data_IF_964361637329
#
_entry.id   IF_964361637329
#
_cell.length_a   1.000
_cell.length_b   1.000
_cell.length_c   1.000
_cell.angle_alpha   90.00
_cell.angle_beta   90.00
_cell.angle_gamma   90.00
#
_symmetry.space_group_name_H-M   'P 1'
#
loop_
_entity.id
_entity.type
_entity.pdbx_description
1 polymer ?
#
# COMPACT_ATOMS: atom_id res chain seq x y z
N UNK A 1 19.52 -43.02 7.71
CA UNK A 1 20.14 -42.87 9.30
C UNK A 1 21.19 -43.51 9.92
N UNK A 2 21.53 -44.91 9.77
CA UNK A 2 22.47 -45.84 10.22
C UNK A 2 23.79 -44.63 10.39
N UNK A 3 24.64 -44.19 9.47
CA UNK A 3 25.79 -43.49 9.45
C UNK A 3 26.13 -42.62 10.46
N UNK A 4 24.84 -41.65 10.61
CA UNK A 4 24.73 -40.29 11.25
C UNK A 4 25.09 -40.77 13.35
N UNK A 5 24.36 -41.94 13.36
CA UNK A 5 24.35 -42.59 14.54
C UNK A 5 25.61 -43.39 14.87
N UNK A 6 26.50 -44.15 13.68
CA UNK A 6 27.41 -44.61 14.04
C UNK A 6 28.49 -43.36 14.14
N UNK A 7 28.53 -42.25 13.75
CA UNK A 7 29.37 -41.77 13.77
C UNK A 7 29.24 -41.05 15.31
N UNK A 8 27.88 -40.71 15.77
CA UNK A 8 27.59 -40.06 17.07
C UNK A 8 28.03 -41.05 17.88
N UNK A 9 27.92 -42.29 18.23
CA UNK A 9 28.24 -43.43 19.02
C UNK A 9 30.03 -43.44 19.14
N UNK A 10 30.77 -43.42 18.03
CA UNK A 10 32.43 -43.49 17.94
C UNK A 10 32.84 -41.96 18.70
N UNK A 11 31.99 -41.41 19.24
CA UNK A 11 32.53 -39.77 19.77
C UNK A 11 32.63 -39.83 21.30
N UNK A 12 33.59 -39.58 22.24
CA UNK A 12 33.85 -39.45 23.57
C UNK A 12 32.46 -38.72 23.88
N UNK A 13 31.95 -38.87 25.48
CA UNK A 13 30.85 -38.25 25.85
C UNK A 13 30.49 -37.06 26.34
N UNK A 14 31.56 -36.42 26.07
CA UNK A 14 31.58 -34.92 26.19
C UNK A 14 31.45 -34.52 24.72
N UNK A 15 31.66 -34.92 23.36
CA UNK A 15 31.25 -34.23 22.24
C UNK A 15 30.22 -34.70 21.83
N UNK A 16 29.88 -36.01 21.80
CA UNK A 16 28.21 -36.00 21.86
C UNK A 16 27.22 -35.02 22.72
N UNK A 17 27.49 -34.49 24.02
CA UNK A 17 26.93 -33.79 24.78
C UNK A 17 26.95 -32.28 23.52
N UNK A 18 28.09 -31.91 23.48
CA UNK A 18 28.69 -30.56 22.71
C UNK A 18 27.60 -30.52 21.48
N UNK A 19 27.41 -31.85 20.97
CA UNK A 19 26.92 -31.94 19.32
C UNK A 19 25.44 -32.00 19.82
N UNK A 20 25.38 -32.61 20.44
CA UNK A 20 23.39 -32.41 20.72
C UNK A 20 23.26 -30.69 21.14
N UNK A 21 23.77 -30.26 22.31
CA UNK A 21 23.78 -28.83 22.68
C UNK A 21 23.88 -27.64 21.69
N UNK A 22 24.31 -28.10 20.50
CA UNK A 22 24.87 -27.33 19.39
C UNK A 22 23.06 -27.43 18.85
N UNK A 23 22.93 -28.92 18.36
CA UNK A 23 22.10 -29.12 17.47
C UNK A 23 20.43 -28.31 18.38
N UNK A 24 20.26 -28.61 19.77
CA UNK A 24 19.51 -28.01 20.22
C UNK A 24 19.35 -26.36 20.02
N UNK A 25 20.70 -25.84 20.08
CA UNK A 25 20.43 -24.03 19.46
C UNK A 25 19.91 -23.84 18.52
N UNK A 26 20.67 -24.73 17.72
CA UNK A 26 20.57 -24.35 16.12
C UNK A 26 18.92 -24.71 15.84
N UNK A 27 17.90 -25.48 16.16
CA UNK A 27 16.88 -25.79 16.32
C UNK A 27 15.90 -25.03 16.54
N UNK A 28 16.53 -24.60 18.33
CA UNK A 28 15.75 -23.46 18.49
C UNK A 28 15.78 -21.74 17.97
N UNK A 29 16.93 -22.33 17.46
CA UNK A 29 17.47 -20.41 16.30
C UNK A 29 15.83 -20.33 15.09
N UNK A 30 16.40 -22.06 14.66
CA UNK A 30 14.91 -21.86 13.55
C UNK A 30 13.74 -21.94 13.88
N UNK A 31 13.21 -22.30 14.93
CA UNK A 31 12.20 -22.38 15.38
C UNK A 31 11.92 -20.66 15.93
N UNK A 32 12.81 -19.30 16.41
CA UNK A 32 12.08 -18.49 16.58
C UNK A 32 12.33 -17.39 15.32
N UNK A 33 13.23 -18.08 14.54
CA UNK A 33 13.15 -17.53 12.96
C UNK A 33 11.96 -17.78 12.45
N UNK A 34 11.90 -19.27 12.17
CA UNK A 34 9.91 -19.20 11.61
C UNK A 34 9.31 -18.08 12.33
N UNK A 35 8.96 -18.35 13.65
CA UNK A 35 8.22 -17.61 14.21
C UNK A 35 8.12 -16.35 13.93
N UNK A 36 9.30 -15.34 14.03
CA UNK A 36 9.01 -14.14 13.49
C UNK A 36 8.78 -14.33 12.17
N UNK A 37 9.19 -14.83 11.28
CA UNK A 37 9.14 -14.56 9.68
C UNK A 37 7.45 -14.08 9.82
N UNK A 38 6.35 -15.51 10.73
CA UNK A 38 5.21 -15.69 10.46
C UNK A 38 4.64 -14.05 10.95
N UNK A 39 4.89 -13.64 12.18
CA UNK A 39 4.49 -12.99 13.11
C UNK A 39 4.70 -11.42 12.40
N UNK A 40 6.39 -11.45 11.91
CA UNK A 40 6.35 -9.74 10.79
C UNK A 40 5.54 -9.84 9.53
N UNK A 41 4.87 -10.37 8.77
CA UNK A 41 4.38 -11.07 7.89
C UNK A 41 2.46 -10.77 8.21
N UNK A 42 2.44 -10.99 9.02
CA UNK A 42 1.22 -10.82 9.35
C UNK A 42 0.91 -9.07 10.10
N UNK A 43 2.08 -8.61 11.09
CA UNK A 43 1.85 -7.41 11.54
C UNK A 43 2.48 -6.14 10.49
N UNK A 44 2.96 -7.02 9.13
CA UNK A 44 3.25 -6.07 8.52
C UNK A 44 2.31 -5.37 7.61
N UNK A 45 1.43 -6.53 7.49
CA UNK A 45 0.10 -5.97 6.50
C UNK A 45 -1.10 -4.88 7.09
N UNK A 46 -1.10 -5.12 8.36
CA UNK A 46 -1.78 -4.18 9.12
C UNK A 46 -0.76 -2.83 9.75
N UNK A 47 0.29 -2.59 9.86
CA UNK A 47 0.56 -1.72 9.58
C UNK A 47 0.90 -1.00 8.38
N UNK A 48 0.61 -1.75 7.44
CA UNK A 48 0.85 -1.33 6.06
C UNK A 48 -0.78 -0.30 5.92
N UNK A 49 -1.65 -1.08 6.36
CA UNK A 49 -2.92 -0.16 6.48
C UNK A 49 -3.31 1.01 6.81
N UNK A 50 -2.79 0.40 8.37
CA UNK A 50 -2.47 1.68 9.42
C UNK A 50 -1.89 2.96 8.82
N UNK A 51 -0.71 3.13 8.09
CA UNK A 51 -0.09 3.80 7.44
C UNK A 51 -0.61 4.18 5.91
N UNK A 52 -1.27 3.46 5.52
CA UNK A 52 -2.20 3.79 4.51
C UNK A 52 -3.71 4.89 4.66
N UNK A 53 -4.19 4.16 5.88
CA UNK A 53 -4.91 5.35 6.53
C UNK A 53 -4.84 6.46 6.74
N UNK A 54 -3.56 6.63 7.94
CA UNK A 54 -3.02 8.12 7.90
C UNK A 54 -2.64 8.75 6.74
N UNK A 55 -2.51 8.18 5.97
CA UNK A 55 -1.64 9.44 4.90
C UNK A 55 -2.96 9.43 4.04
N UNK A 56 -4.16 8.37 4.11
CA UNK A 56 -5.56 9.29 3.48
C UNK A 56 -6.42 10.15 4.39
N UNK A 57 -6.06 10.22 5.90
CA UNK A 57 -6.46 11.18 6.19
C UNK A 57 -5.61 12.84 6.26
N UNK A 58 -4.80 12.71 5.85
CA UNK A 58 -3.36 13.70 5.28
C UNK A 58 -4.35 14.09 3.66
N UNK A 59 -4.91 13.24 3.00
CA UNK A 59 -5.36 13.33 1.91
C UNK A 59 -6.66 14.45 1.88
N UNK A 60 -7.67 13.89 3.01
CA UNK A 60 -8.40 14.39 2.88
C UNK A 60 -8.04 15.91 3.82
N UNK A 61 -7.17 15.74 4.39
CA UNK A 61 -7.43 16.98 4.87
C UNK A 61 -6.50 18.03 4.15
N UNK A 62 -5.68 17.89 3.15
CA UNK A 62 -4.97 18.91 1.99
C UNK A 62 -6.51 19.17 1.07
N UNK A 63 -7.31 17.96 0.40
CA UNK A 63 -8.37 18.28 -0.10
C UNK A 63 -9.33 19.00 0.63
N UNK A 64 -9.70 19.31 1.65
CA UNK A 64 -11.01 20.01 2.05
C UNK A 64 -9.73 21.41 2.87
N UNK A 65 -8.78 21.78 2.42
CA UNK A 65 -8.20 22.98 2.40
C UNK A 65 -9.03 23.92 1.09
N UNK A 66 -9.22 23.53 0.42
CA UNK A 66 -10.04 23.67 -0.56
C UNK A 66 -11.60 24.02 -0.66
N UNK A 67 -11.80 23.50 0.09
CA UNK A 67 -13.54 23.98 0.42
C UNK A 67 -14.05 22.11 1.04
N UNK A 68 -15.15 22.14 1.37
CA UNK A 68 -15.61 20.99 1.85
C UNK A 68 -16.44 20.57 1.07
N UNK A 69 -17.16 20.94 0.01
CA UNK A 69 -18.18 20.75 -1.17
C UNK A 69 -17.34 20.45 -2.40
N UNK A 70 -17.59 18.87 -2.83
CA UNK A 70 -17.28 18.61 -3.90
C UNK A 70 -18.48 18.52 -4.62
N UNK A 71 -17.79 18.98 -6.63
CA UNK A 71 -18.85 18.80 -7.19
C UNK A 71 -18.61 18.46 -8.69
N UNK A 72 -19.14 18.04 -9.00
CA UNK A 72 -18.79 18.48 -11.00
C UNK A 72 -19.75 18.86 -11.65
N UNK A 73 -19.13 19.99 -12.35
CA UNK A 73 -19.37 21.07 -13.20
C UNK A 73 -18.81 20.97 -14.25
N UNK A 74 -19.58 20.91 -15.37
CA UNK A 74 -18.94 21.01 -16.59
C UNK A 74 -18.10 20.20 -17.08
N UNK A 75 -18.12 19.02 -16.46
CA UNK A 75 -16.92 18.11 -16.95
C UNK A 75 -15.63 17.97 -16.21
N UNK A 76 -15.67 19.19 -15.34
CA UNK A 76 -14.48 19.09 -14.44
C UNK A 76 -14.86 19.00 -13.10
N UNK A 77 -14.07 18.25 -11.96
CA UNK A 77 -14.26 18.03 -10.80
C UNK A 77 -13.25 19.81 -9.69
N UNK A 78 -14.58 19.77 -9.09
CA UNK A 78 -14.33 21.03 -8.25
C UNK A 78 -14.25 20.49 -7.15
N UNK A 79 -13.42 20.66 -5.96
CA UNK A 79 -13.16 21.00 -4.37
C UNK A 79 -13.47 22.34 -4.04
N UNK A 80 -14.39 22.73 -3.39
CA UNK A 80 -15.22 24.09 -2.63
C UNK A 80 -15.24 24.90 -4.28
N UNK A 81 -14.14 25.70 -4.44
CA UNK A 81 -14.42 26.78 -6.02
C UNK A 81 -13.13 26.15 -6.43
N UNK A 82 -12.34 25.18 -5.89
CA UNK A 82 -10.77 25.07 -6.53
C UNK A 82 -11.48 23.72 -7.45
N UNK A 83 -10.82 24.13 -8.97
CA UNK A 83 -11.02 22.96 -9.99
C UNK A 83 -9.52 22.30 -10.26
N UNK A 84 -9.80 20.94 -9.66
CA UNK A 84 -8.92 19.57 -9.49
C UNK A 84 -8.25 19.34 -10.64
N UNK A 85 -9.13 19.65 -11.91
CA UNK A 85 -8.70 19.25 -13.40
C UNK A 85 -7.44 20.24 -13.61
N UNK A 86 -6.12 19.08 -13.84
CA UNK A 86 -5.02 19.67 -14.22
C UNK A 86 -4.15 20.38 -13.17
N UNK A 87 -4.55 20.16 -12.03
CA UNK A 87 -4.35 20.92 -10.63
C UNK A 87 -3.67 20.07 -9.66
N UNK A 88 -2.39 19.94 -9.89
CA UNK A 88 -1.24 18.81 -9.18
C UNK A 88 -1.00 19.64 -7.68
N UNK A 89 -1.38 20.53 -7.79
CA UNK A 89 -1.07 21.03 -6.22
C UNK A 89 -1.43 20.52 -4.71
N UNK A 90 -2.31 19.87 -4.65
CA UNK A 90 -2.78 19.13 -4.09
C UNK A 90 -2.19 17.41 -4.00
N UNK A 91 -2.10 16.62 -5.21
CA UNK A 91 -1.17 15.77 -5.03
C UNK A 91 0.17 16.36 -4.94
N UNK A 92 0.64 17.14 -5.28
CA UNK A 92 2.53 17.27 -5.10
C UNK A 92 2.18 17.63 -3.34
N UNK A 93 1.78 18.85 -2.91
CA UNK A 93 1.57 18.67 -1.40
C UNK A 93 1.15 17.23 -0.35
N UNK A 94 0.50 16.06 -0.91
CA UNK A 94 0.74 15.01 -0.64
C UNK A 94 1.61 14.84 -0.50
N UNK A 95 2.65 14.29 -1.60
CA UNK A 95 3.84 14.24 -1.63
C UNK A 95 4.87 14.98 -0.19
N UNK A 96 4.65 16.09 -0.06
CA UNK A 96 5.73 16.44 0.41
C UNK A 96 5.48 16.07 2.37
N UNK A 97 4.01 15.92 2.30
CA UNK A 97 3.33 15.93 3.84
C UNK A 97 3.77 14.44 4.00
N UNK A 98 3.75 13.64 3.30
CA UNK A 98 3.32 12.27 3.51
C UNK A 98 3.94 11.73 2.30
N UNK A 99 4.96 11.43 1.98
CA UNK A 99 5.83 11.39 0.47
C UNK A 99 5.03 10.09 -0.70
N UNK A 100 5.31 9.43 -0.63
CA UNK A 100 4.65 8.37 -2.08
C UNK A 100 3.82 8.92 -3.14
N UNK A 101 2.91 8.35 -3.79
CA UNK A 101 2.33 8.96 -4.67
C UNK A 101 0.87 8.82 -4.82
N UNK A 102 0.00 9.94 -5.30
CA UNK A 102 -0.68 10.57 -5.00
C UNK A 102 -1.90 10.75 -6.32
N UNK A 103 -3.14 10.56 -6.19
CA UNK A 103 -3.66 10.49 -7.81
C UNK A 103 -4.78 11.36 -7.46
N UNK A 104 -5.93 11.73 -8.34
CA UNK A 104 -7.61 12.42 -8.56
C UNK A 104 -8.17 11.49 -9.38
N UNK A 105 -9.03 11.04 -9.30
CA UNK A 105 -9.57 10.40 -10.75
C UNK A 105 -10.83 11.40 -10.96
N UNK A 106 -11.41 11.12 -11.56
CA UNK A 106 -13.08 11.94 -12.30
C UNK A 106 -13.28 10.72 -12.60
N UNK A 107 -14.25 9.81 -12.08
CA UNK A 107 -14.70 8.27 -12.61
C UNK A 107 -13.47 8.00 -12.89
N UNK A 108 -13.02 7.14 -13.91
CA UNK A 108 -12.07 6.31 -14.07
C UNK A 108 -10.81 7.51 -14.72
N UNK A 109 -10.86 8.75 -15.21
CA UNK A 109 -9.87 9.09 -15.52
C UNK A 109 -8.98 10.12 -14.55
N UNK A 110 -7.56 9.87 -14.88
CA UNK A 110 -6.72 10.45 -14.21
C UNK A 110 -7.04 12.03 -14.32
N UNK A 111 -7.42 12.69 -13.53
CA UNK A 111 -7.06 14.82 -13.36
C UNK A 111 -6.41 15.16 -13.14
N UNK A 112 -5.63 14.61 -11.88
CA UNK A 112 -4.58 15.19 -11.33
C UNK A 112 -3.63 14.00 -10.74
N UNK A 113 -2.33 14.30 -10.79
CA UNK A 113 -1.08 12.86 -10.29
C UNK A 113 -0.12 13.50 -10.25
N UNK A 114 0.89 12.84 -9.47
CA UNK A 114 2.14 12.94 -9.14
C UNK A 114 2.78 11.36 -9.47
N UNK A 115 2.16 10.99 -10.08
CA UNK A 115 2.72 9.44 -10.80
C UNK A 115 3.23 9.95 -12.25
N UNK A 116 4.37 9.83 -12.75
CA UNK A 116 5.50 9.78 -13.69
C UNK A 116 5.16 8.85 -14.67
N UNK A 117 4.89 8.92 -15.99
CA UNK A 117 4.95 7.71 -17.02
C UNK A 117 6.49 7.11 -17.57
N UNK A 118 6.12 7.11 -18.22
CA UNK A 118 7.78 6.08 -18.84
C UNK A 118 8.48 7.51 -19.59
N UNK A 119 7.80 8.64 -20.11
CA UNK A 119 8.61 9.15 -20.59
C UNK A 119 9.04 10.82 -19.43
N UNK A 120 8.35 10.35 -18.72
CA UNK A 120 9.44 11.60 -17.26
C UNK A 120 8.00 12.40 -17.44
N UNK A 121 7.02 12.62 -17.72
CA UNK A 121 5.95 13.57 -17.62
C UNK A 121 5.11 13.14 -16.79
N UNK A 122 4.04 13.60 -16.38
CA UNK A 122 2.48 13.41 -15.49
C UNK A 122 1.94 12.16 -15.60
N UNK A 123 1.43 11.27 -15.15
CA UNK A 123 0.26 10.18 -16.38
C UNK A 123 -1.11 10.73 -16.25
N UNK A 124 -1.09 12.00 -16.47
CA UNK A 124 -2.56 12.53 -16.68
C UNK A 124 -3.40 12.05 -18.09
N UNK A 125 -4.77 11.98 -17.91
CA UNK A 125 -5.72 11.50 -19.04
C UNK A 125 -5.59 9.85 -19.00
N UNK A 126 -4.47 9.71 -18.19
CA UNK A 126 -4.54 7.58 -18.41
C UNK A 126 -5.96 7.18 -17.53
N UNK A 127 -6.95 6.41 -17.61
CA UNK A 127 -7.82 5.59 -17.12
C UNK A 127 -6.89 4.48 -16.14
N UNK A 128 -8.05 4.84 -14.65
CA UNK A 128 -7.75 3.53 -13.86
C UNK A 128 -8.49 2.04 -14.70
N UNK A 129 -7.19 1.48 -14.39
CA UNK A 129 -7.28 -0.01 -14.73
C UNK A 129 -8.86 -1.20 -14.00
N UNK A 130 -9.26 -1.21 -15.05
CA UNK A 130 -10.30 -2.20 -14.70
C UNK A 130 -10.03 -3.38 -13.48
N UNK A 131 -10.51 -3.64 -12.70
CA UNK A 131 -10.07 -4.68 -11.74
C UNK A 131 -10.73 -4.39 -10.22
N UNK A 132 -10.64 -4.73 -9.21
CA UNK A 132 -11.50 -4.55 -8.08
C UNK A 132 -11.00 -2.95 -7.09
N UNK A 133 -10.21 -2.33 -7.57
CA UNK A 133 -9.92 -0.56 -7.54
C UNK A 133 -11.86 -0.11 -7.78
N UNK A 134 -11.82 -0.65 -9.05
CA UNK A 134 -12.26 0.09 -9.80
C UNK A 134 -14.41 -0.33 -9.70
N UNK A 135 -14.30 -1.73 -9.27
CA UNK A 135 -15.56 -2.04 -8.66
C UNK A 135 -15.82 -1.46 -7.17
N UNK A 136 -15.47 -1.59 -6.74
CA UNK A 136 -15.10 -1.04 -4.96
C UNK A 136 -15.97 0.04 -4.99
N UNK A 137 -14.48 1.09 -5.91
CA UNK A 137 -15.07 2.62 -5.43
C UNK A 137 -15.75 3.08 -6.62
N UNK A 138 -15.43 2.92 -7.65
CA UNK A 138 -16.37 3.45 -8.59
C UNK A 138 -17.77 3.32 -8.53
N UNK A 139 -18.46 1.55 -8.63
CA UNK A 139 -19.30 1.38 -8.89
C UNK A 139 -19.80 0.78 -7.43
N UNK A 140 -19.48 0.44 -6.69
CA UNK A 140 -20.01 0.14 -5.50
C UNK A 140 -20.10 1.52 -4.21
N UNK A 141 -18.86 2.37 -4.93
CA UNK A 141 -18.72 3.62 -3.98
C UNK A 141 -18.06 3.39 -2.41
N UNK A 142 -17.24 2.91 -2.02
CA UNK A 142 -16.20 1.97 -0.72
C UNK A 142 -15.14 2.41 -1.09
N UNK A 143 -14.72 2.69 0.56
CA UNK A 143 -13.33 2.34 0.42
C UNK A 143 -12.51 1.18 -0.10
N UNK A 144 -11.07 1.31 -0.60
CA UNK A 144 -10.30 -0.13 -0.81
C UNK A 144 -9.11 0.35 -0.28
N UNK A 145 -8.61 -0.79 0.16
CA UNK A 145 -7.06 -0.77 0.49
C UNK A 145 -6.50 -2.40 0.71
N UNK A 146 -5.39 -2.06 -0.50
CA UNK A 146 -5.14 -3.04 -1.33
C UNK A 146 -3.62 -3.17 -1.93
N UNK A 147 -3.07 -4.46 -2.76
CA UNK A 147 -2.50 -4.14 -3.71
C UNK A 147 -3.29 -3.59 -4.90
N UNK A 148 -2.12 -3.08 -5.94
CA UNK A 148 -2.89 -2.67 -7.29
C UNK A 148 -1.77 -2.24 -8.03
N UNK A 149 -2.06 -2.13 -9.09
CA UNK A 149 -1.05 -2.20 -10.36
C UNK A 149 -1.06 -0.83 -10.78
N UNK A 150 -0.27 0.02 -10.76
CA UNK A 150 0.44 1.28 -11.13
C UNK A 150 1.27 1.38 -12.27
N UNK A 151 0.72 1.64 -14.15
CA UNK A 151 2.07 1.74 -14.56
C UNK A 151 2.72 0.26 -14.72
N UNK A 152 2.71 -0.94 -15.08
CA UNK A 152 3.10 -2.03 -14.34
C UNK A 152 3.98 -2.18 -13.29
N UNK A 153 3.91 -1.18 -12.06
CA UNK A 153 4.47 -1.62 -10.94
C UNK A 153 3.67 -1.93 -9.22
N UNK A 154 3.64 -2.63 -9.12
CA UNK A 154 2.91 -2.98 -7.74
C UNK A 154 2.88 -1.95 -6.95
N UNK A 155 1.88 -1.63 -6.24
CA UNK A 155 1.54 -0.61 -5.09
C UNK A 155 0.61 -0.97 -4.14
N UNK A 156 1.06 -1.50 -2.75
CA UNK A 156 -0.40 -1.37 -1.63
C UNK A 156 -0.71 0.48 -1.81
N UNK A 157 -1.92 0.40 -1.83
CA UNK A 157 -2.42 1.70 -2.61
C UNK A 157 -4.12 1.74 -1.38
N UNK A 158 -4.40 3.11 -1.40
CA UNK A 158 -5.76 3.79 -0.91
C UNK A 158 -6.69 4.21 -1.87
N UNK A 159 -7.49 4.23 -1.92
CA UNK A 159 -8.47 5.10 -2.63
C UNK A 159 -9.82 5.23 -1.63
N UNK A 160 -10.06 6.84 -1.73
CA UNK A 160 -11.62 6.65 -1.10
C UNK A 160 -12.61 7.55 -2.28
N UNK A 161 -13.66 7.26 -2.12
CA UNK A 161 -14.80 7.81 -2.85
C UNK A 161 -14.79 9.06 -3.31
N UNK A 162 -14.74 10.44 -3.73
CA UNK A 162 -15.23 11.51 -3.73
C UNK A 162 -16.47 11.67 -4.05
N UNK A 163 -17.23 11.99 -2.84
CA UNK A 163 -18.40 12.29 -3.12
C UNK A 163 -19.02 13.54 -2.69
N UNK A 164 -20.24 13.88 -3.60
CA UNK A 164 -20.84 15.21 -3.64
C UNK A 164 -21.78 15.11 -2.46
N UNK A 165 -22.41 16.36 -1.91
CA UNK A 165 -23.33 16.48 -0.98
C UNK A 165 -24.37 15.44 -1.04
N UNK A 166 -24.70 15.17 -2.19
CA UNK A 166 -25.52 14.09 -2.41
C UNK A 166 -25.20 12.42 -2.50
N UNK A 167 -23.96 12.43 -2.03
CA UNK A 167 -23.59 11.31 -1.74
C UNK A 167 -23.25 10.47 -2.98
N UNK A 168 -23.10 11.28 -3.92
CA UNK A 168 -22.58 10.76 -5.88
C UNK A 168 -21.41 11.18 -5.98
#
# INVERSE_FOLDING_TARGET
>A
MTRFREFLNRQHLSAKVTLMAVAALVLLSAAIFLGTRFLLVSSAREQGTERLDTNMRVAWSVLRQNGLDNSLREGRLYAGEVVLNDNNAAVDRMKELVGGTATIFMGDTRVATNVLNEQGGRALGSRLAAGPVHDEVLDAGKPYRGETEILGKRYFAAYDPIKDRSAK
#
